data_IF_532233719626
#
_entry.id   IF_532233719626
#
_cell.length_a   1.000
_cell.length_b   1.000
_cell.length_c   1.000
_cell.angle_alpha   90.00
_cell.angle_beta   90.00
_cell.angle_gamma   90.00
#
_symmetry.space_group_name_H-M   'P 1'
#
loop_
_entity.id
_entity.type
_entity.pdbx_description
1 polymer ?
#
# COMPACT_ATOMS: atom_id res chain seq x y z
N UNK A 1 11.59 -1.91 -23.65
CA UNK A 1 10.60 -1.49 -23.23
C UNK A 1 10.43 -2.07 -21.78
N UNK A 2 9.69 -1.47 -20.32
CA UNK A 2 9.70 -2.18 -19.14
C UNK A 2 8.82 -3.22 -19.30
N UNK A 3 9.12 -4.50 -18.91
CA UNK A 3 8.00 -5.14 -18.75
C UNK A 3 8.25 -5.76 -17.35
N UNK A 4 8.03 -5.66 -15.77
CA UNK A 4 7.54 -5.77 -15.17
C UNK A 4 8.13 -4.85 -14.10
N UNK A 5 7.51 -4.41 -13.35
CA UNK A 5 6.93 -3.32 -12.22
C UNK A 5 7.21 -4.74 -10.70
N UNK A 6 8.14 -4.27 -10.10
CA UNK A 6 8.92 -4.57 -9.01
C UNK A 6 8.75 -4.28 -8.03
N UNK A 7 8.36 -4.97 -6.37
CA UNK A 7 7.98 -4.04 -5.29
C UNK A 7 8.77 -5.34 -4.46
N UNK A 8 9.01 -4.78 -3.30
CA UNK A 8 9.76 -5.31 -1.85
C UNK A 8 8.99 -4.85 -0.87
N UNK A 9 8.47 -5.74 -0.09
CA UNK A 9 7.62 -5.58 1.75
C UNK A 9 9.27 -6.28 2.12
N UNK A 10 9.16 -5.75 3.50
CA UNK A 10 10.50 -6.16 4.52
C UNK A 10 11.52 -4.89 4.08
N UNK A 11 12.32 -5.29 4.82
CA UNK A 11 13.81 -5.04 4.68
C UNK A 11 14.81 -5.39 3.84
N UNK A 12 15.16 -4.72 2.86
CA UNK A 12 16.12 -5.28 1.65
C UNK A 12 17.55 -5.08 2.15
N UNK A 13 18.15 -3.88 3.14
CA UNK A 13 19.19 -3.82 3.62
C UNK A 13 19.93 -2.75 2.80
N UNK A 14 21.06 -2.73 2.85
CA UNK A 14 21.85 -1.34 2.13
C UNK A 14 21.75 -1.62 1.40
N UNK A 15 22.05 -0.66 -0.07
CA UNK A 15 22.05 -0.47 -1.48
C UNK A 15 23.11 -1.34 -1.81
N UNK A 16 23.34 -2.70 -2.05
CA UNK A 16 24.60 -3.46 -2.38
C UNK A 16 23.68 -4.56 -3.13
N UNK A 17 25.32 -5.57 -3.97
CA UNK A 17 24.73 -6.85 -4.04
C UNK A 17 23.89 -7.83 -3.48
N UNK A 18 23.41 -7.65 -2.59
CA UNK A 18 21.94 -8.60 -2.50
C UNK A 18 21.22 -7.84 -2.60
N UNK A 19 20.81 -6.14 -2.26
CA UNK A 19 19.52 -5.42 -2.59
C UNK A 19 19.06 -5.59 -3.56
N UNK A 20 17.81 -6.37 -3.97
CA UNK A 20 17.00 -6.46 -5.03
C UNK A 20 17.05 -4.62 -5.70
N UNK A 21 16.74 -4.06 -5.19
CA UNK A 21 16.93 -2.78 -5.86
C UNK A 21 18.03 -2.17 -6.66
N UNK A 22 19.67 -2.36 -6.30
CA UNK A 22 21.07 -2.63 -6.69
C UNK A 22 20.70 -3.54 -8.25
N UNK A 23 20.31 -4.92 -7.85
CA UNK A 23 20.07 -5.85 -8.72
C UNK A 23 19.77 -5.47 -10.16
N UNK A 24 18.11 -4.60 -9.72
CA UNK A 24 17.14 -4.34 -11.16
C UNK A 24 17.04 -3.10 -11.39
N UNK A 25 19.13 -2.02 -11.26
CA UNK A 25 19.03 -1.26 -12.17
C UNK A 25 19.82 -1.59 -13.79
N UNK A 26 20.07 -2.85 -13.29
CA UNK A 26 20.44 -3.72 -14.23
C UNK A 26 19.10 -3.82 -15.71
N UNK A 27 18.86 -2.64 -16.94
CA UNK A 27 17.60 -2.23 -17.28
C UNK A 27 17.51 -4.08 -18.16
N UNK A 28 17.66 -5.00 -18.18
CA UNK A 28 17.67 -6.74 -18.72
C UNK A 28 17.13 -7.79 -17.83
N UNK A 29 17.03 -7.24 -16.54
CA UNK A 29 16.64 -8.70 -15.37
C UNK A 29 15.04 -8.24 -15.84
N UNK A 30 14.35 -7.33 -15.42
CA UNK A 30 12.73 -7.77 -15.76
C UNK A 30 12.63 -8.25 -17.10
N UNK A 31 13.12 -7.96 -18.47
CA UNK A 31 13.01 -8.94 -19.47
C UNK A 31 13.57 -10.14 -19.30
N UNK A 32 14.83 -10.58 -18.68
CA UNK A 32 15.13 -11.82 -18.20
C UNK A 32 14.04 -12.93 -17.56
N UNK A 33 13.61 -12.05 -15.96
CA UNK A 33 12.25 -12.69 -15.56
C UNK A 33 11.51 -12.66 -16.03
N UNK A 34 10.90 -12.16 -17.13
CA UNK A 34 9.91 -12.04 -18.07
C UNK A 34 9.67 -13.34 -18.58
N UNK A 35 10.19 -13.79 -19.42
CA UNK A 35 10.70 -14.74 -20.05
C UNK A 35 11.14 -16.36 -19.29
N UNK A 36 11.48 -16.62 -18.03
CA UNK A 36 11.80 -17.08 -17.20
C UNK A 36 10.39 -17.90 -16.82
N UNK A 37 9.64 -16.55 -16.27
CA UNK A 37 8.16 -16.59 -15.89
C UNK A 37 7.29 -17.07 -16.89
N UNK A 38 7.50 -16.58 -17.95
CA UNK A 38 6.26 -17.08 -19.30
C UNK A 38 6.31 -18.87 -19.62
N UNK A 39 7.57 -19.15 -19.91
CA UNK A 39 8.04 -20.60 -19.50
C UNK A 39 7.29 -21.47 -18.77
N UNK A 40 7.64 -22.34 -19.16
CA UNK A 40 7.30 -23.75 -17.85
C UNK A 40 8.91 -23.77 -17.16
N UNK A 41 8.65 -23.92 -15.31
CA UNK A 41 9.39 -24.57 -14.62
C UNK A 41 10.58 -25.11 -15.24
N UNK A 42 12.06 -24.21 -14.66
CA UNK A 42 12.85 -25.64 -15.19
C UNK A 42 13.21 -25.75 -16.75
N UNK A 43 12.04 -25.61 -17.95
CA UNK A 43 12.12 -25.52 -19.04
C UNK A 43 13.19 -25.09 -19.79
N UNK A 44 14.06 -23.88 -19.12
CA UNK A 44 14.90 -22.53 -19.93
C UNK A 44 16.27 -22.79 -19.90
N UNK A 45 17.31 -23.17 -20.39
CA UNK A 45 18.54 -22.72 -19.90
C UNK A 45 19.64 -21.59 -20.56
N UNK A 46 20.40 -21.38 -20.34
CA UNK A 46 21.25 -20.45 -20.74
C UNK A 46 21.43 -20.27 -22.35
N UNK A 47 21.23 -21.38 -23.18
CA UNK A 47 21.31 -21.64 -24.52
C UNK A 47 20.20 -21.19 -25.17
N UNK A 48 18.69 -21.45 -23.86
CA UNK A 48 17.58 -20.66 -24.78
C UNK A 48 17.30 -19.55 -24.47
N UNK A 49 17.89 -18.56 -23.47
CA UNK A 49 17.46 -17.35 -22.98
C UNK A 49 18.37 -16.52 -23.66
N UNK A 50 19.53 -16.73 -24.43
CA UNK A 50 20.63 -16.35 -25.02
C UNK A 50 20.00 -15.50 -26.47
N UNK A 51 19.57 -17.17 -26.98
CA UNK A 51 18.63 -16.88 -28.82
C UNK A 51 16.93 -15.94 -28.02
N UNK A 52 16.74 -16.33 -26.92
CA UNK A 52 15.39 -15.29 -27.17
C UNK A 52 15.79 -13.87 -26.63
N UNK A 53 16.84 -13.33 -25.69
CA UNK A 53 17.14 -12.35 -25.03
C UNK A 53 18.26 -11.62 -25.84
N UNK A 54 18.83 -11.87 -27.05
CA UNK A 54 19.92 -11.19 -27.70
C UNK A 54 21.29 -10.44 -26.69
N UNK A 55 21.59 -11.43 -25.79
CA UNK A 55 22.15 -10.96 -24.25
C UNK A 55 23.49 -12.06 -24.52
N UNK A 56 25.08 -11.43 -24.97
CA UNK A 56 26.16 -12.02 -24.80
C UNK A 56 25.81 -12.91 -23.06
N UNK A 57 26.28 -14.54 -23.89
CA UNK A 57 26.26 -15.41 -22.59
C UNK A 57 27.10 -15.12 -21.64
N UNK A 58 28.25 -14.32 -21.35
CA UNK A 58 29.13 -14.02 -20.30
C UNK A 58 28.02 -12.99 -19.56
N UNK A 59 27.10 -12.02 -19.92
CA UNK A 59 26.47 -11.46 -19.09
C UNK A 59 25.23 -11.69 -18.51
N UNK A 60 24.62 -12.48 -19.37
CA UNK A 60 23.78 -13.48 -19.26
C UNK A 60 23.22 -14.55 -17.91
N UNK A 61 24.78 -14.87 -17.69
CA UNK A 61 25.62 -15.69 -16.58
C UNK A 61 25.79 -14.99 -15.37
N UNK A 62 26.52 -13.46 -15.32
CA UNK A 62 26.22 -12.48 -14.30
C UNK A 62 24.81 -11.85 -13.88
N UNK A 63 24.19 -11.41 -14.75
CA UNK A 63 22.14 -11.61 -14.76
C UNK A 63 21.61 -12.86 -13.76
N UNK A 64 22.01 -13.64 -14.38
CA UNK A 64 21.34 -15.53 -13.46
C UNK A 64 21.96 -15.53 -11.89
N UNK A 65 23.13 -15.17 -12.11
CA UNK A 65 24.42 -15.01 -10.76
C UNK A 65 23.80 -14.52 -9.46
N UNK A 66 23.32 -13.27 -9.78
CA UNK A 66 23.10 -11.78 -9.62
C UNK A 66 21.22 -12.54 -9.24
N UNK A 67 20.28 -12.90 -9.75
CA UNK A 67 19.20 -12.90 -9.75
C UNK A 67 19.08 -14.44 -8.35
N UNK A 68 19.92 -15.13 -8.92
CA UNK A 68 20.14 -16.28 -7.67
C UNK A 68 20.76 -16.04 -6.19
N UNK A 69 21.19 -14.89 -6.17
CA UNK A 69 22.09 -14.28 -5.20
C UNK A 69 20.89 -13.61 -4.13
N UNK A 70 19.99 -12.56 -4.88
CA UNK A 70 18.56 -12.51 -4.19
C UNK A 70 17.61 -13.21 -4.08
N UNK A 71 17.87 -14.38 -4.30
CA UNK A 71 16.69 -15.74 -4.10
C UNK A 71 15.47 -15.33 -4.98
N UNK A 72 15.73 -14.69 -6.29
CA UNK A 72 14.45 -14.35 -7.51
C UNK A 72 14.35 -15.20 -7.95
N UNK A 73 15.31 -16.18 -8.36
CA UNK A 73 14.83 -17.46 -9.31
C UNK A 73 15.57 -18.92 -8.53
N UNK A 74 15.16 -20.35 -8.78
CA UNK A 74 15.59 -21.37 -8.46
C UNK A 74 16.38 -21.96 -9.70
N UNK A 75 17.53 -22.67 -9.27
CA UNK A 75 18.29 -23.49 -10.37
C UNK A 75 18.30 -25.01 -10.01
N UNK A 76 18.23 -25.48 -11.04
CA UNK A 76 18.11 -27.16 -10.64
C UNK A 76 19.08 -27.71 -11.20
N UNK A 77 19.33 -29.12 -10.97
CA UNK A 77 21.11 -29.59 -11.61
C UNK A 77 21.29 -29.94 -12.83
N UNK A 78 20.26 -29.39 -13.71
CA UNK A 78 20.78 -29.11 -14.98
C UNK A 78 20.59 -27.47 -15.68
N UNK A 79 21.00 -27.05 -14.80
CA UNK A 79 20.84 -25.59 -14.94
C UNK A 79 19.82 -24.63 -15.59
N UNK A 80 18.62 -25.34 -15.68
CA UNK A 80 17.25 -24.44 -15.93
C UNK A 80 16.88 -23.96 -14.72
N UNK A 81 16.32 -23.02 -14.96
CA UNK A 81 15.34 -22.40 -14.16
C UNK A 81 13.90 -22.13 -13.88
N UNK A 82 13.49 -21.56 -12.80
CA UNK A 82 12.21 -20.95 -12.68
C UNK A 82 12.34 -20.05 -11.27
N UNK A 83 10.89 -19.02 -11.63
CA UNK A 83 11.04 -18.22 -10.15
C UNK A 83 10.49 -18.15 -9.21
N UNK A 84 10.61 -17.59 -8.43
CA UNK A 84 11.12 -17.87 -6.84
C UNK A 84 10.47 -17.17 -6.02
N UNK A 85 9.43 -16.08 -6.34
CA UNK A 85 9.00 -14.96 -6.06
C UNK A 85 7.72 -14.74 -6.47
N UNK A 86 6.74 -14.38 -5.74
CA UNK A 86 5.08 -13.96 -6.60
C UNK A 86 5.34 -13.37 -7.40
N UNK A 87 4.88 -13.36 -8.77
CA UNK A 87 4.81 -12.61 -10.34
C UNK A 87 3.38 -13.00 -10.54
N UNK A 88 2.91 -11.95 -10.83
CA UNK A 88 1.45 -12.00 -11.62
C UNK A 88 1.76 -11.63 -13.33
N UNK A 89 1.65 -12.10 -14.16
CA UNK A 89 1.39 -11.88 -15.81
C UNK A 89 -0.18 -11.31 -15.96
N UNK A 90 -0.07 -11.16 -17.27
CA UNK A 90 -1.38 -10.70 -17.42
C UNK A 90 -2.36 -12.03 -18.26
N UNK A 91 -1.90 -13.02 -18.41
CA UNK A 91 -2.41 -14.67 -18.50
C UNK A 91 -3.07 -14.68 -17.08
N UNK A 92 -2.42 -14.40 -15.78
CA UNK A 92 -3.61 -14.39 -14.91
C UNK A 92 -4.27 -14.07 -14.01
N UNK A 93 -4.71 -12.79 -14.72
CA UNK A 93 -5.75 -11.43 -14.43
C UNK A 93 -6.82 -12.09 -14.41
N UNK A 94 -7.65 -12.96 -15.14
CA UNK A 94 -9.20 -13.22 -14.99
C UNK A 94 -9.32 -14.92 -13.80
N UNK A 95 -8.26 -15.34 -13.76
CA UNK A 95 -8.41 -16.25 -12.44
C UNK A 95 -8.05 -15.32 -11.02
N UNK A 96 -7.17 -14.35 -10.93
CA UNK A 96 -6.89 -13.73 -9.97
C UNK A 96 -8.05 -12.71 -9.56
N UNK A 97 -8.52 -11.74 -10.69
CA UNK A 97 -9.74 -11.13 -10.60
C UNK A 97 -10.90 -11.86 -9.90
N UNK A 98 -11.01 -12.81 -10.74
CA UNK A 98 -12.44 -14.00 -10.22
C UNK A 98 -12.20 -14.16 -8.94
N UNK A 99 -10.93 -14.95 -8.32
CA UNK A 99 -10.56 -15.18 -6.82
C UNK A 99 -11.03 -14.24 -5.82
N UNK A 100 -10.46 -13.10 -5.87
CA UNK A 100 -10.60 -11.92 -5.04
C UNK A 100 -12.13 -11.47 -4.98
N UNK A 101 -12.47 -11.45 -6.23
CA UNK A 101 -14.25 -10.78 -6.08
C UNK A 101 -14.87 -12.02 -5.54
N UNK A 102 -14.64 -13.23 -5.65
CA UNK A 102 -15.23 -14.31 -4.61
C UNK A 102 -14.71 -13.86 -2.96
N UNK A 103 -13.61 -13.78 -2.74
CA UNK A 103 -13.35 -13.22 -1.48
C UNK A 103 -13.73 -11.81 -0.82
N UNK A 104 -13.84 -11.06 -1.71
CA UNK A 104 -14.37 -9.49 -1.36
C UNK A 104 -15.49 -9.93 -1.20
N UNK A 105 -16.51 -10.29 -1.64
CA UNK A 105 -17.88 -10.61 -1.58
C UNK A 105 -18.49 -11.10 -0.18
N UNK A 106 -17.50 -12.59 0.10
CA UNK A 106 -17.67 -13.64 0.96
C UNK A 106 -16.88 -12.74 2.23
N UNK A 107 -16.47 -12.39 2.24
CA UNK A 107 -15.66 -11.34 3.75
C UNK A 107 -16.40 -10.55 3.33
N UNK A 108 -17.02 -9.49 2.78
CA UNK A 108 -17.72 -8.27 2.98
C UNK A 108 -18.85 -8.32 3.31
N UNK A 109 -19.42 -9.85 2.62
CA UNK A 109 -21.35 -9.92 3.29
C UNK A 109 -20.74 -10.29 5.04
N UNK A 110 -20.03 -11.01 5.39
CA UNK A 110 -19.79 -11.04 6.98
C UNK A 110 -19.50 -9.86 7.40
N UNK A 111 -18.77 -8.97 7.12
CA UNK A 111 -18.66 -7.71 8.31
C UNK A 111 -19.83 -6.96 7.83
N UNK A 112 -20.49 -6.79 6.89
CA UNK A 112 -21.86 -6.19 7.03
C UNK A 112 -22.93 -6.49 8.25
N UNK A 113 -22.88 -8.10 7.93
CA UNK A 113 -23.56 -8.56 9.26
C UNK A 113 -23.52 -8.47 10.34
N UNK A 114 -22.25 -7.29 10.56
CA UNK A 114 -21.57 -7.40 12.34
C UNK A 114 -22.27 -5.76 12.05
N UNK A 115 -22.40 -5.17 11.30
CA UNK A 115 -23.03 -3.34 11.45
C UNK A 115 -23.47 -3.22 12.67
N UNK A 116 -24.05 -3.79 13.87
CA UNK A 116 -24.91 -3.61 15.19
C UNK A 116 -23.84 -3.70 16.14
N UNK A 117 -22.90 -4.54 15.91
CA UNK A 117 -21.70 -4.54 16.95
C UNK A 117 -20.56 -3.51 16.63
N UNK A 118 -20.41 -3.15 15.24
CA UNK A 118 -19.25 -2.29 15.35
C UNK A 118 -20.30 -0.69 15.55
N UNK A 119 -21.52 -0.40 15.37
CA UNK A 119 -22.58 0.67 15.93
C UNK A 119 -22.17 0.71 16.79
N UNK A 120 -22.37 -0.43 18.26
CA UNK A 120 -22.36 -0.50 19.43
C UNK A 120 -21.08 0.01 19.57
N UNK A 121 -19.86 -0.46 19.53
CA UNK A 121 -18.07 -0.52 19.59
C UNK A 121 -17.81 1.75 19.77
N UNK A 122 -18.57 1.73 18.26
CA UNK A 122 -18.34 3.13 18.24
C UNK A 122 -19.37 3.75 19.15
N UNK A 123 -20.08 3.67 19.83
CA UNK A 123 -21.42 4.27 20.76
C UNK A 123 -20.25 4.71 22.71
N UNK A 124 -19.13 3.72 22.56
CA UNK A 124 -18.88 3.83 23.83
C UNK A 124 -17.68 4.57 24.12
N UNK A 125 -17.62 5.44 23.52
CA UNK A 125 -16.53 6.63 23.07
C UNK A 125 -16.55 7.63 22.36
N UNK A 126 -16.53 8.87 22.21
CA UNK A 126 -16.45 9.98 21.19
C UNK A 126 -15.11 9.69 21.15
N UNK A 127 -15.03 9.55 19.79
CA UNK A 127 -13.27 9.28 19.03
C UNK A 127 -13.35 10.47 18.22
N UNK A 128 -14.04 11.55 18.09
CA UNK A 128 -13.82 12.86 17.08
C UNK A 128 -14.25 13.95 17.70
N UNK A 129 -13.26 14.99 17.04
CA UNK A 129 -13.42 16.37 17.80
C UNK A 129 -14.37 17.39 17.34
N UNK A 130 -14.64 16.63 15.91
CA UNK A 130 -16.09 17.16 15.06
C UNK A 130 -17.29 16.40 14.06
N UNK A 131 -18.01 16.38 14.28
CA UNK A 131 -18.96 15.43 13.64
C UNK A 131 -18.70 14.87 12.28
N UNK A 132 -18.57 13.19 12.65
CA UNK A 132 -18.10 12.29 11.42
C UNK A 132 -19.34 11.96 11.13
N UNK A 133 -19.23 11.09 9.94
CA UNK A 133 -20.85 10.00 9.88
C UNK A 133 -20.06 8.64 10.27
N UNK A 134 -21.34 8.22 10.91
CA UNK A 134 -20.68 6.84 11.05
C UNK A 134 -19.75 5.81 9.70
N UNK A 135 -20.69 6.01 8.63
CA UNK A 135 -19.41 5.29 7.11
C UNK A 135 -18.08 5.94 6.99
N UNK A 136 -18.24 6.68 7.87
CA UNK A 136 -16.92 7.78 7.64
C UNK A 136 -15.92 6.68 8.79
N UNK A 137 -16.42 7.15 9.34
CA UNK A 137 -16.00 6.64 10.90
C UNK A 137 -15.68 4.61 10.76
N UNK A 138 -16.06 4.34 10.03
CA UNK A 138 -16.12 3.00 9.44
C UNK A 138 -15.31 2.64 8.81
N UNK A 139 -14.90 3.57 6.94
CA UNK A 139 -14.15 3.91 6.43
C UNK A 139 -12.34 4.01 7.12
N UNK A 140 -12.67 4.51 8.02
CA UNK A 140 -10.89 4.67 8.28
C UNK A 140 -10.84 3.20 9.67
N UNK A 141 -11.92 3.44 10.27
CA UNK A 141 -11.87 2.03 11.58
C UNK A 141 -11.46 0.61 10.67
N UNK A 142 -12.17 0.73 9.64
CA UNK A 142 -11.98 -0.90 8.74
C UNK A 142 -11.14 -1.27 7.58
N UNK A 143 -11.11 0.14 7.00
CA UNK A 143 -10.65 -0.14 5.48
C UNK A 143 -8.85 0.26 5.77
N UNK A 144 -8.89 1.50 6.07
CA UNK A 144 -7.32 1.77 6.60
C UNK A 144 -6.78 0.76 8.10
N UNK A 145 -7.41 1.09 8.86
CA UNK A 145 -6.52 0.69 10.09
C UNK A 145 -6.64 -0.73 10.04
N UNK A 146 -7.95 -1.10 10.46
CA UNK A 146 -7.59 -2.87 10.32
C UNK A 146 -7.25 -3.54 9.19
N UNK A 147 -7.54 -3.36 8.17
CA UNK A 147 -6.91 -4.28 6.95
C UNK A 147 -5.58 -4.08 6.37
N UNK A 148 -4.90 -2.45 6.20
CA UNK A 148 -3.69 -2.31 5.92
C UNK A 148 -2.39 -2.44 7.15
N UNK A 149 -3.65 -2.19 8.12
CA UNK A 149 -2.34 -2.35 9.51
C UNK A 149 -2.70 -3.65 10.56
N UNK A 150 -3.93 -3.67 11.36
CA UNK A 150 -3.87 -4.74 11.74
C UNK A 150 -3.70 -6.31 11.66
N UNK A 151 -4.74 -6.32 10.40
CA UNK A 151 -4.77 -7.67 9.69
C UNK A 151 -3.45 -8.29 9.23
N UNK A 152 -2.84 -7.79 9.19
CA UNK A 152 -1.87 -8.18 8.37
C UNK A 152 -0.59 -8.70 9.21
N UNK A 153 -0.40 -8.39 10.49
CA UNK A 153 0.49 -8.71 11.81
C UNK A 153 -0.64 -10.12 12.47
N UNK A 154 -2.06 -10.18 12.04
CA UNK A 154 -2.71 -10.55 13.17
C UNK A 154 -2.69 -12.16 12.27
N UNK A 155 -2.93 -11.87 11.02
CA UNK A 155 -3.09 -13.32 9.78
C UNK A 155 -2.02 -13.78 10.17
N UNK A 156 -0.55 -13.00 9.91
CA UNK A 156 0.27 -13.96 9.98
C UNK A 156 1.05 -14.36 11.11
N UNK A 157 0.65 -14.14 12.31
CA UNK A 157 0.74 -14.87 13.36
C UNK A 157 0.10 -16.21 13.64
N UNK A 158 -1.04 -16.13 12.82
CA UNK A 158 -1.65 -17.02 12.55
C UNK A 158 -1.03 -18.24 11.47
N UNK A 159 -0.21 -18.34 11.01
CA UNK A 159 0.71 -18.62 9.87
C UNK A 159 -0.27 -18.61 8.15
N UNK A 160 -1.61 -17.44 8.32
CA UNK A 160 -2.31 -17.71 6.91
C UNK A 160 -1.11 -16.87 5.81
N UNK A 161 -0.04 -15.97 6.14
CA UNK A 161 0.72 -15.56 5.02
C UNK A 161 1.99 -15.32 6.20
N UNK A 162 3.38 -15.00 4.95
CA UNK A 162 4.59 -15.21 5.67
C UNK A 162 4.99 -13.71 5.22
N UNK A 163 5.22 -12.51 6.41
CA UNK A 163 5.62 -11.22 6.29
C UNK A 163 7.21 -11.21 6.35
N UNK A 164 7.97 -11.98 6.39
CA UNK A 164 9.10 -12.33 6.09
C UNK A 164 9.68 -13.03 5.89
N UNK A 165 11.15 -12.86 4.83
CA UNK A 165 11.77 -13.81 4.37
C UNK A 165 13.23 -13.85 4.51
N UNK A 166 14.38 -14.53 5.25
CA UNK A 166 15.37 -14.60 5.11
C UNK A 166 15.99 -14.75 3.49
N UNK A 167 16.98 -14.23 3.10
CA UNK A 167 17.87 -14.20 1.68
C UNK A 167 19.15 -13.88 2.19
N UNK A 168 20.08 -14.61 0.84
CA UNK A 168 21.77 -14.31 1.14
C UNK A 168 21.47 -12.63 1.85
N UNK A 169 22.80 -13.02 2.21
CA UNK A 169 23.24 -11.24 3.19
C UNK A 169 22.59 -11.10 4.17
N UNK A 170 21.60 -11.55 4.93
CA UNK A 170 20.97 -11.34 5.93
C UNK A 170 19.61 -10.25 5.69
N UNK A 171 19.25 -10.53 4.67
CA UNK A 171 18.34 -9.67 4.28
C UNK A 171 17.07 -10.15 4.47
N UNK A 172 16.42 -9.56 4.86
CA UNK A 172 15.01 -9.85 5.09
C UNK A 172 13.90 -9.12 4.36
N UNK A 173 13.13 -10.01 3.15
CA UNK A 173 12.54 -9.55 2.64
C UNK A 173 11.61 -10.67 1.28
N UNK A 174 10.33 -9.96 1.03
CA UNK A 174 9.52 -10.90 0.33
C UNK A 174 9.70 -10.01 -1.01
N UNK A 175 9.70 -10.48 -2.42
CA UNK A 175 9.78 -9.65 -3.49
C UNK A 175 8.91 -10.45 -4.43
N UNK A 176 7.78 -9.27 -4.81
CA UNK A 176 6.46 -9.48 -5.69
C UNK A 176 6.72 -8.59 -7.11
N UNK A 177 6.11 -9.48 -7.82
CA UNK A 177 6.21 -8.26 -8.80
C UNK A 177 4.86 -8.49 -9.79
N UNK A 178 5.11 -7.54 -10.54
CA UNK A 178 3.60 -7.32 -11.86
C UNK A 178 3.98 -7.31 -13.28
N UNK A 179 3.44 -8.02 -14.30
CA UNK A 179 3.84 -7.52 -15.69
C UNK A 179 3.54 -5.91 -15.74
N UNK A 180 4.10 -4.83 -16.39
CA UNK A 180 4.00 -3.68 -16.68
C UNK A 180 2.81 -3.41 -18.44
N UNK A 181 1.33 -4.21 -17.64
CA UNK A 181 0.15 -3.67 -18.17
C UNK A 181 -0.32 -3.56 -17.99
N UNK A 182 -1.46 -2.89 -18.76
CA UNK A 182 -2.68 -1.89 -18.48
C UNK A 182 -4.13 -2.76 -17.55
N UNK A 183 -3.98 -3.86 -17.62
CA UNK A 183 -5.01 -4.59 -16.69
C UNK A 183 -4.63 -4.86 -15.66
N UNK A 184 -3.30 -4.83 -15.24
CA UNK A 184 -2.62 -5.52 -14.07
C UNK A 184 -2.48 -4.17 -13.13
N UNK A 185 -1.86 -2.95 -13.75
CA UNK A 185 -1.81 -1.92 -12.84
C UNK A 185 -3.59 -1.92 -12.15
N UNK A 186 -4.56 -2.31 -12.99
CA UNK A 186 -6.01 -1.83 -11.71
C UNK A 186 -5.80 -2.44 -10.82
N UNK A 187 -5.68 -3.43 -10.26
CA UNK A 187 -4.83 -4.40 -9.10
C UNK A 187 -4.19 -3.27 -8.21
N UNK A 188 -3.23 -2.56 -8.75
CA UNK A 188 -2.54 -1.44 -8.20
C UNK A 188 -2.70 -0.19 -7.91
N UNK A 189 -3.60 0.67 -9.29
CA UNK A 189 -4.06 1.76 -9.10
C UNK A 189 -5.63 2.25 -8.85
N UNK A 190 -6.20 1.12 -8.90
CA UNK A 190 -7.78 1.26 -8.69
C UNK A 190 -8.68 0.54 -7.74
N UNK A 191 -7.37 -0.43 -6.48
CA UNK A 191 -7.91 -0.83 -5.51
C UNK A 191 -8.22 0.29 -4.08
N UNK A 192 -8.75 0.57 -3.34
CA UNK A 192 -8.92 1.21 -1.97
C UNK A 192 -7.76 0.14 -1.40
N UNK A 193 -6.60 0.09 -1.33
CA UNK A 193 -5.64 -0.48 -0.63
C UNK A 193 -4.30 0.10 -0.01
N UNK A 194 -4.22 1.92 -0.09
CA UNK A 194 -3.08 2.31 -0.12
C UNK A 194 -3.32 3.27 1.00
N UNK A 195 -2.13 3.31 1.92
CA UNK A 195 -2.30 4.94 2.97
C UNK A 195 -1.15 5.73 3.25
N UNK A 196 -1.34 6.55 2.81
CA UNK A 196 -0.30 7.87 3.09
C UNK A 196 -0.46 8.58 4.29
N UNK A 197 1.21 8.53 5.11
CA UNK A 197 1.31 8.99 6.40
C UNK A 197 1.99 9.76 6.56
N UNK A 198 1.89 11.01 7.32
CA UNK A 198 2.82 12.01 8.06
C UNK A 198 2.97 11.89 9.58
N UNK A 199 3.46 10.95 10.01
CA UNK A 199 3.73 11.20 11.59
C UNK A 199 4.20 12.74 12.15
N UNK A 200 3.66 13.20 12.96
CA UNK A 200 4.98 14.24 13.40
C UNK A 200 4.14 15.10 14.87
N UNK A 201 4.79 14.85 15.45
CA UNK A 201 5.01 15.49 17.59
C UNK A 201 3.33 14.90 17.77
N UNK A 202 2.76 14.18 18.00
CA UNK A 202 1.60 13.50 18.29
C UNK A 202 0.15 13.67 17.50
N UNK A 203 0.74 14.04 16.26
CA UNK A 203 -0.14 14.25 14.94
C UNK A 203 0.12 12.37 13.81
N UNK A 204 -1.16 12.21 13.40
CA UNK A 204 -0.61 11.59 12.19
C UNK A 204 -2.33 12.01 11.05
N UNK A 205 -1.30 12.84 10.01
CA UNK A 205 -1.89 12.80 8.81
C UNK A 205 -1.89 11.89 7.76
N UNK A 206 -3.33 11.70 7.48
CA UNK A 206 -4.10 10.26 7.09
C UNK A 206 -4.80 10.37 5.52
N UNK A 207 -4.16 10.10 4.54
CA UNK A 207 -4.94 9.46 3.50
C UNK A 207 -5.08 8.00 3.24
N UNK A 208 -6.12 7.50 3.04
CA UNK A 208 -6.34 6.12 2.77
C UNK A 208 -7.14 6.24 1.47
N UNK A 209 -7.03 5.42 0.81
CA UNK A 209 -7.50 5.33 -0.76
C UNK A 209 -6.83 4.85 -1.64
N UNK A 210 -6.60 4.72 -3.45
CA UNK A 210 -6.08 3.36 -4.01
C UNK A 210 -4.61 4.54 -4.87
N UNK A 211 -4.06 3.51 -5.49
CA UNK A 211 -2.64 4.40 -5.26
C UNK A 211 -2.66 5.19 -6.85
N UNK A 212 -3.86 5.56 -7.52
CA UNK A 212 -3.72 5.85 -8.38
C UNK A 212 -3.33 7.91 -8.06
N UNK A 213 -2.77 8.64 -9.17
CA UNK A 213 -2.49 9.96 -9.15
C UNK A 213 -1.64 9.89 -7.91
N UNK A 214 -2.02 11.92 -7.72
CA UNK A 214 -1.26 12.21 -6.50
C UNK A 214 -2.06 13.02 -5.70
N UNK A 215 -2.29 12.08 -4.80
CA UNK A 215 -3.29 13.07 -3.78
C UNK A 215 -2.94 14.07 -3.14
N UNK A 216 -3.85 15.03 -2.96
CA UNK A 216 -3.91 16.37 -2.25
C UNK A 216 -3.48 16.11 -0.86
N UNK A 217 -2.60 15.53 -0.53
CA UNK A 217 -2.42 15.47 0.90
C UNK A 217 -1.12 15.83 1.40
N UNK A 218 -0.92 15.98 2.68
CA UNK A 218 0.22 16.30 3.45
C UNK A 218 2.15 15.82 2.72
N UNK A 219 1.77 14.14 3.14
CA UNK A 219 2.38 13.41 2.55
C UNK A 219 2.78 13.87 1.19
N UNK A 220 2.06 13.62 -0.11
CA UNK A 220 2.29 13.85 -1.46
C UNK A 220 3.12 14.69 -1.54
N UNK A 221 2.26 16.00 -0.70
CA UNK A 221 2.17 17.33 -0.82
C UNK A 221 4.34 17.47 -0.52
N UNK A 222 4.86 17.12 0.95
CA UNK A 222 6.14 17.30 0.39
C UNK A 222 7.01 16.22 0.22
N UNK A 223 6.60 15.03 -0.40
CA UNK A 223 7.06 14.31 -1.49
C UNK A 223 7.16 14.65 -2.70
N UNK A 224 6.67 15.40 -3.10
CA UNK A 224 6.47 16.13 -4.47
C UNK A 224 7.13 17.98 -4.33
N UNK A 225 7.34 18.58 -3.17
CA UNK A 225 8.94 19.09 -3.29
C UNK A 225 9.87 18.55 -3.20
N UNK A 226 10.10 18.08 -2.28
CA UNK A 226 11.24 16.97 -2.61
C UNK A 226 11.63 16.32 -3.58
N UNK A 227 10.91 15.99 -4.72
CA UNK A 227 11.08 15.76 -6.02
C UNK A 227 11.81 16.59 -7.01
N UNK A 228 10.76 17.58 -6.86
CA UNK A 228 11.41 19.36 -7.55
C UNK A 228 12.67 19.39 -7.41
N UNK A 229 12.77 19.31 -5.70
CA UNK A 229 13.95 19.84 -5.18
C UNK A 229 15.67 18.42 -5.67
N UNK A 230 14.65 17.30 -5.97
CA UNK A 230 16.08 16.79 -6.47
C UNK A 230 16.20 16.53 -8.17
N UNK A 231 15.24 17.32 -8.50
CA UNK A 231 15.40 17.02 -10.08
C UNK A 231 15.92 18.44 -10.79
N UNK A 232 16.67 19.17 -9.92
CA UNK A 232 17.60 20.07 -10.20
C UNK A 232 18.60 19.69 -10.67
N UNK A 233 18.58 19.70 -11.84
CA UNK A 233 20.56 19.56 -12.69
C UNK A 233 21.89 20.26 -11.97
N UNK A 234 22.81 19.26 -12.27
CA UNK A 234 23.89 19.96 -11.87
C UNK A 234 24.49 20.68 -10.78
N UNK A 235 23.47 20.11 -9.38
CA UNK A 235 23.78 21.04 -8.07
C UNK A 235 23.28 19.67 -6.99
N UNK A 236 23.85 17.94 -7.43
CA UNK A 236 22.99 17.38 -6.84
C UNK A 236 23.49 17.25 -5.19
N UNK A 237 24.61 17.57 -4.73
CA UNK A 237 24.68 18.05 -3.23
C UNK A 237 24.36 19.33 -2.79
N UNK A 238 24.07 20.27 -3.59
CA UNK A 238 22.77 21.58 -3.04
C UNK A 238 21.70 20.98 -2.74
N UNK A 239 21.23 20.27 -3.36
CA UNK A 239 19.61 19.26 -3.40
C UNK A 239 19.77 18.18 -2.25
N UNK A 240 20.58 17.39 -1.94
CA UNK A 240 20.75 16.75 -0.83
C UNK A 240 20.99 17.43 0.52
N UNK A 241 21.42 18.57 0.51
CA UNK A 241 21.57 19.45 1.41
C UNK A 241 20.33 20.02 1.63
N UNK A 242 19.68 20.94 0.95
CA UNK A 242 18.34 21.75 0.84
C UNK A 242 17.24 20.72 1.17
N UNK A 243 17.02 19.94 0.44
CA UNK A 243 16.14 18.40 0.95
C UNK A 243 16.10 18.19 2.54
N UNK A 244 17.36 18.13 2.95
CA UNK A 244 17.53 17.91 4.24
C UNK A 244 17.04 18.95 5.14
N UNK A 245 17.32 19.95 5.01
CA UNK A 245 17.07 20.96 5.40
C UNK A 245 15.31 21.42 5.43
N UNK A 246 14.57 21.75 3.94
CA UNK A 246 13.16 21.58 4.13
C UNK A 246 12.27 20.58 4.40
N UNK A 247 12.96 19.61 5.00
CA UNK A 247 12.56 18.24 5.33
C UNK A 247 11.86 18.40 6.93
N UNK A 248 13.09 19.10 7.90
CA UNK A 248 13.36 19.75 8.93
C UNK A 248 12.14 20.78 8.98
N UNK A 249 11.70 22.01 8.02
CA UNK A 249 10.94 22.96 8.35
C UNK A 249 9.40 22.70 7.62
N UNK A 250 9.70 20.93 6.82
CA UNK A 250 8.16 20.47 7.26
C UNK A 250 7.81 19.40 8.06
N UNK A 251 8.44 19.23 8.56
CA UNK A 251 8.07 18.79 9.84
C UNK A 251 7.39 20.32 10.89
N UNK A 252 8.26 20.82 11.09
CA UNK A 252 7.75 22.10 11.85
C UNK A 252 6.52 22.60 11.24
N UNK A 253 5.97 22.87 10.28
CA UNK A 253 4.74 23.04 9.17
C UNK A 253 3.91 22.06 9.45
N UNK A 254 3.98 20.89 9.66
CA UNK A 254 2.62 19.90 9.66
C UNK A 254 2.58 19.83 11.19
N UNK A 255 3.38 20.21 11.91
CA UNK A 255 3.29 20.23 13.46
C UNK A 255 2.39 21.83 14.09
N UNK A 256 2.56 22.63 13.21
CA UNK A 256 1.84 24.16 13.60
C UNK A 256 0.36 23.62 12.62
N UNK A 257 0.56 22.71 11.81
CA UNK A 257 -1.03 22.48 11.01
C UNK A 257 -1.87 22.01 11.82
N UNK A 258 -1.24 21.20 12.90
CA UNK A 258 -1.76 19.92 13.50
C UNK A 258 -2.43 20.57 14.67
N UNK A 259 -1.55 21.43 15.09
CA UNK A 259 -1.79 22.60 16.60
C UNK A 259 -3.41 23.36 16.39
N UNK A 260 -3.34 23.88 14.78
CA UNK A 260 -4.27 25.02 14.30
C UNK A 260 -5.11 23.96 13.85
N UNK A 261 -6.00 22.84 13.17
CA UNK A 261 -6.30 22.20 13.00
C UNK A 261 -7.17 21.58 14.30
N UNK A 262 -6.63 21.74 15.60
CA UNK A 262 -7.09 21.48 16.74
C UNK A 262 -7.96 22.09 17.15
N UNK A 263 -7.01 23.27 17.49
CA UNK A 263 -7.68 24.56 17.97
C UNK A 263 -8.86 24.98 16.82
N UNK A 264 -8.91 24.89 15.84
CA UNK A 264 -10.13 24.60 15.05
C UNK A 264 -11.17 23.92 15.84
N UNK A 265 -11.29 22.99 15.53
CA UNK A 265 -11.83 21.73 16.44
C UNK A 265 -12.47 21.93 17.28
N UNK A 266 -11.91 22.41 18.31
CA UNK A 266 -12.29 22.75 19.60
C UNK A 266 -12.82 24.44 19.88
N UNK A 267 -12.67 24.99 18.95
CA UNK A 267 -13.61 26.37 18.84
C UNK A 267 -12.27 27.71 19.71
N UNK A 268 -11.35 26.87 20.01
CA UNK A 268 -10.27 27.90 20.90
C UNK A 268 -9.60 29.36 20.08
N UNK A 269 -9.80 29.35 18.39
CA UNK A 269 -9.28 30.03 17.73
C UNK A 269 -10.53 30.26 16.83
N UNK A 270 -10.32 31.56 16.20
CA UNK A 270 -10.84 32.22 14.63
C UNK A 270 -9.89 31.99 13.73
N UNK A 271 -10.02 30.43 12.52
CA UNK A 271 -9.26 30.65 11.44
C UNK A 271 -9.00 31.96 10.68
N UNK A 272 -9.61 32.45 10.55
CA UNK A 272 -9.32 33.97 9.67
C UNK A 272 -8.74 34.84 10.08
N UNK A 273 -8.61 34.71 11.57
CA UNK A 273 -7.10 35.50 12.57
C UNK A 273 -6.06 35.69 11.19
N UNK A 274 -5.19 36.78 11.15
CA UNK A 274 -4.36 37.35 9.94
C UNK A 274 -3.26 36.39 10.61
N UNK A 275 -3.11 35.86 11.51
CA UNK A 275 -1.83 35.44 12.17
C UNK A 275 -1.66 34.01 11.77
N UNK A 276 -2.89 33.25 10.86
CA UNK A 276 -2.99 32.21 10.56
C UNK A 276 -3.38 32.03 9.09
N UNK A 277 -3.16 33.36 8.54
CA UNK A 277 -3.71 33.53 6.93
C UNK A 277 -3.04 32.57 6.12
N UNK A 278 -1.85 31.82 6.41
CA UNK A 278 -0.58 31.21 5.32
C UNK A 278 -1.32 29.57 6.04
N UNK A 279 -1.58 28.96 7.30
CA UNK A 279 -1.88 28.04 7.93
C UNK A 279 -3.44 27.88 7.16
N UNK A 280 -4.29 28.90 7.05
CA UNK A 280 -5.84 28.68 6.34
C UNK A 280 -5.41 28.24 4.67
N UNK A 281 -4.84 29.39 4.74
CA UNK A 281 -4.27 28.71 2.65
C UNK A 281 -3.82 27.57 2.44
N UNK A 282 -3.30 27.04 3.17
CA UNK A 282 -2.61 25.94 2.99
C UNK A 282 -3.01 24.87 3.39
N UNK A 283 -4.29 24.54 4.75
CA UNK A 283 -4.87 24.03 4.88
C UNK A 283 -6.23 23.72 3.85
N UNK A 284 -6.73 24.81 3.14
CA UNK A 284 -8.00 25.10 2.36
C UNK A 284 -6.82 24.28 1.03
N UNK A 285 -5.83 24.69 0.69
CA UNK A 285 -5.25 23.92 -0.41
C UNK A 285 -4.75 22.81 -0.13
N UNK A 286 -5.26 22.06 1.05
CA UNK A 286 -4.90 20.60 0.63
C UNK A 286 -6.48 19.58 1.06
N UNK A 287 -7.59 20.48 0.94
CA UNK A 287 -8.61 20.13 1.34
C UNK A 287 -9.34 20.25 2.68
N UNK A 288 -8.47 20.01 3.63
CA UNK A 288 -8.76 19.66 5.19
C UNK A 288 -9.72 20.83 5.42
N UNK A 289 -9.75 21.98 5.37
CA UNK A 289 -11.14 22.98 6.15
C UNK A 289 -11.58 24.07 4.56
N UNK A 290 -12.47 24.46 4.49
CA UNK A 290 -13.31 25.16 3.84
C UNK A 290 -13.54 25.89 4.65
N UNK A 291 -13.77 27.70 3.38
CA UNK A 291 -14.25 28.80 4.21
C UNK A 291 -15.51 28.94 3.57
N UNK A 292 -16.69 29.65 3.55
CA UNK A 292 -17.58 29.96 2.63
C UNK A 292 -17.76 31.12 2.76
N UNK A 293 -18.54 31.98 2.08
CA UNK A 293 -19.12 33.11 1.46
C UNK A 293 -19.03 34.26 3.10
N UNK A 294 -19.24 33.64 3.92
CA UNK A 294 -18.89 34.41 5.16
C UNK A 294 -18.21 34.74 5.91
N UNK A 295 -17.22 33.89 5.47
CA UNK A 295 -15.56 33.78 6.23
C UNK A 295 -15.97 32.80 7.20
N UNK A 296 -17.27 31.87 7.36
CA UNK A 296 -17.12 30.35 8.43
C UNK A 296 -15.89 29.57 7.89
N UNK A 297 -14.94 28.94 8.80
CA UNK A 297 -14.47 28.16 8.23
C UNK A 297 -15.07 26.37 8.61
N UNK A 298 -14.30 25.34 7.89
CA UNK A 298 -15.33 24.46 8.51
C UNK A 298 -14.75 23.51 8.24
N UNK A 299 -14.33 22.53 8.52
CA UNK A 299 -13.26 21.49 9.05
C UNK A 299 -14.00 20.15 8.07
N UNK A 300 -13.31 19.64 7.02
CA UNK A 300 -14.20 18.88 5.83
C UNK A 300 -13.53 17.25 5.78
N UNK A 301 -12.21 17.28 7.13
CA UNK A 301 -11.70 15.73 7.53
C UNK A 301 -11.90 15.10 8.87
N UNK A 302 -12.11 14.17 9.26
CA UNK A 302 -11.90 13.57 10.84
C UNK A 302 -11.22 13.80 11.25
N UNK A 303 -11.17 14.31 12.57
CA UNK A 303 -9.93 14.70 13.80
C UNK A 303 -10.49 13.66 14.85
N UNK A 304 -9.93 12.61 14.59
CA UNK A 304 -9.86 11.43 15.66
C UNK A 304 -8.71 11.86 16.65
N UNK A 305 -9.52 11.83 17.92
CA UNK A 305 -8.72 11.76 19.18
C UNK A 305 -8.21 10.41 19.82
N UNK A 306 -7.34 10.77 20.89
CA UNK A 306 -6.76 9.51 21.55
C UNK A 306 -7.91 8.52 21.71
N UNK A 307 -9.00 8.51 21.94
CA UNK A 307 -9.87 7.22 21.97
C UNK A 307 -10.05 6.81 21.38
N UNK A 308 -9.78 7.05 19.49
CA UNK A 308 -10.02 6.42 18.79
C UNK A 308 -9.42 4.99 18.61
N UNK A 309 -8.25 4.79 19.24
CA UNK A 309 -7.30 3.70 18.82
C UNK A 309 -8.03 2.16 19.64
N UNK A 310 -8.08 2.82 20.90
CA UNK A 310 -9.13 1.56 21.64
C UNK A 310 -10.26 1.52 20.85
N UNK A 311 -10.81 2.09 20.48
CA UNK A 311 -12.03 1.89 19.84
C UNK A 311 -11.53 1.43 17.98
N UNK A 312 -10.90 1.77 17.41
CA UNK A 312 -10.49 0.98 16.22
C UNK A 312 -9.61 -0.42 16.52
N UNK A 313 -9.27 -0.55 17.54
CA UNK A 313 -8.44 -1.70 17.66
C UNK A 313 -9.53 -3.07 18.11
N UNK A 314 -10.73 -2.65 18.69
CA UNK A 314 -11.59 -3.19 19.18
C UNK A 314 -12.15 -3.71 17.99
N UNK A 315 -12.51 -2.86 16.94
CA UNK A 315 -13.04 -3.18 15.80
C UNK A 315 -12.79 -4.61 14.73
N UNK A 316 -11.05 -3.72 14.41
CA UNK A 316 -10.19 -4.86 14.07
C UNK A 316 -10.06 -6.09 14.96
N UNK A 317 -9.80 -6.04 15.66
CA UNK A 317 -9.09 -7.59 16.63
C UNK A 317 -10.92 -8.16 16.41
N UNK A 318 -12.32 -8.13 16.58
CA UNK A 318 -13.61 -8.54 16.24
C UNK A 318 -13.79 -9.16 14.83
N UNK A 319 -13.13 -8.23 13.65
CA UNK A 319 -12.65 -8.33 12.38
C UNK A 319 -12.17 -9.09 12.09
N UNK A 320 -10.95 -9.19 12.42
CA UNK A 320 -10.04 -10.10 12.07
C UNK A 320 -10.28 -11.99 12.50
N UNK A 321 -10.84 -11.58 14.23
CA UNK A 321 -11.46 -12.77 14.29
C UNK A 321 -12.37 -13.44 14.04
N UNK A 322 -13.56 -12.66 13.57
CA UNK A 322 -15.13 -13.17 12.44
C UNK A 322 -14.43 -13.48 11.10
N UNK A 323 -13.34 -13.04 10.69
CA UNK A 323 -13.03 -13.29 9.47
C UNK A 323 -11.92 -14.18 9.05
N UNK A 324 -11.74 -14.92 10.33
CA UNK A 324 -10.08 -15.80 10.10
C UNK A 324 -11.00 -16.79 9.59
N UNK A 325 -11.59 -17.91 10.32
CA UNK A 325 -12.12 -19.28 9.38
C UNK A 325 -12.24 -18.86 7.80
N UNK A 326 -12.59 -18.15 7.84
CA UNK A 326 -13.47 -17.39 6.33
C UNK A 326 -12.48 -17.60 5.13
N UNK A 327 -10.90 -16.66 5.70
CA UNK A 327 -10.21 -16.06 4.91
C UNK A 327 -9.37 -17.54 4.53
N UNK A 328 -9.04 -18.21 5.87
CA UNK A 328 -8.20 -19.75 5.76
C UNK A 328 -8.79 -20.97 4.52
N UNK A 329 -9.94 -20.69 4.94
CA UNK A 329 -10.69 -21.37 3.73
C UNK A 329 -10.57 -20.93 2.46
N UNK A 330 -10.52 -19.66 1.91
CA UNK A 330 -10.40 -19.21 0.77
C UNK A 330 -8.57 -19.06 0.37
N UNK A 331 -8.14 -19.25 1.21
CA UNK A 331 -6.50 -19.28 0.70
C UNK A 331 -6.04 -20.73 0.49
N UNK A 332 -6.99 -21.90 1.36
CA UNK A 332 -6.53 -23.27 1.26
C UNK A 332 -7.44 -23.76 0.00
N UNK A 333 -8.40 -22.84 -0.53
CA UNK A 333 -8.92 -22.89 -2.12
C UNK A 333 -7.65 -22.10 -3.31
N UNK A 334 -7.07 -21.66 -3.00
CA UNK A 334 -5.86 -21.32 -3.66
C UNK A 334 -5.81 -22.19 -4.79
N UNK A 335 -4.98 -23.01 -4.30
CA UNK A 335 -4.32 -24.24 -5.42
C UNK A 335 -5.38 -24.45 -6.42
N UNK A 336 -7.03 -24.67 -6.06
CA UNK A 336 -7.77 -25.34 -7.14
C UNK A 336 -8.02 -23.96 -7.86
N UNK A 337 -8.52 -23.27 -7.18
CA UNK A 337 -9.08 -21.70 -8.01
C UNK A 337 -8.24 -20.80 -8.82
N UNK A 338 -6.72 -20.98 -8.11
CA UNK A 338 -5.09 -20.22 -9.01
C UNK A 338 -4.76 -21.37 -9.82
N UNK A 339 -5.22 -22.20 -9.94
CA UNK A 339 -4.04 -23.42 -10.29
C UNK A 339 -3.17 -23.62 -11.08
N UNK A 340 -3.41 -22.29 -11.83
CA UNK A 340 -2.53 -22.16 -13.21
C UNK A 340 -1.32 -20.78 -13.13
N UNK A 341 -1.69 -19.89 -12.07
CA UNK A 341 -1.42 -18.76 -11.99
C UNK A 341 0.53 -18.65 -12.32
N UNK A 342 0.68 -17.59 -12.66
CA UNK A 342 2.69 -18.02 -12.83
C UNK A 342 3.16 -18.44 -11.70
N UNK A 343 2.62 -17.85 -10.69
CA UNK A 343 3.45 -17.80 -9.08
C UNK A 343 3.49 -19.35 -8.78
N UNK A 344 2.01 -20.00 -8.80
CA UNK A 344 1.53 -21.39 -8.59
C UNK A 344 2.23 -22.00 -9.50
N UNK A 345 2.30 -22.40 -10.46
CA UNK A 345 2.99 -22.84 -11.76
C UNK A 345 4.51 -23.31 -11.31
N UNK A 346 4.78 -22.25 -11.01
CA UNK A 346 6.52 -21.87 -10.68
C UNK A 346 7.00 -23.04 -9.51
N UNK A 347 6.13 -23.28 -8.56
CA UNK A 347 6.48 -23.62 -6.72
C UNK A 347 6.49 -22.66 -6.22
N UNK A 348 6.02 -21.23 -6.53
CA UNK A 348 6.97 -21.08 -5.26
C UNK A 348 5.44 -20.54 -3.64
N UNK A 349 6.57 -20.64 -2.82
CA UNK A 349 5.69 -20.25 -1.42
C UNK A 349 4.63 -20.12 -1.50
N UNK A 350 3.43 -20.42 -0.83
CA UNK A 350 1.86 -20.68 -1.19
C UNK A 350 1.64 -20.02 0.20
N UNK A 351 2.43 -18.96 0.85
CA UNK A 351 2.18 -18.48 2.08
C UNK A 351 2.91 -16.65 1.58
N UNK A 352 3.82 -16.92 0.62
CA UNK A 352 4.01 -15.49 -0.39
C UNK A 352 3.13 -15.32 -0.73
N UNK A 353 2.68 -16.18 -2.18
CA UNK A 353 1.26 -15.81 -2.72
C UNK A 353 0.38 -15.05 -2.22
N UNK A 354 0.03 -15.67 -0.74
CA UNK A 354 -1.24 -15.64 0.04
C UNK A 354 -0.65 -14.22 0.19
N UNK A 355 0.56 -13.26 1.07
CA UNK A 355 0.60 -12.34 1.27
C UNK A 355 0.26 -10.93 0.31
N UNK A 356 0.52 -11.50 -1.17
CA UNK A 356 0.06 -10.65 -2.10
C UNK A 356 -1.21 -10.40 -2.95
N UNK A 357 -2.03 -12.07 -2.50
CA UNK A 357 -3.32 -11.70 -2.62
C UNK A 357 -3.87 -11.17 -1.68
N UNK A 358 -3.77 -11.28 -0.14
CA UNK A 358 -3.85 -10.18 0.98
C UNK A 358 -4.58 -9.02 0.45
N UNK A 359 -3.08 -8.10 -0.37
CA UNK A 359 -3.18 -7.33 -0.66
C UNK A 359 -4.40 -6.39 -1.58
N UNK A 360 -4.79 -7.32 -2.56
CA UNK A 360 -5.74 -7.46 -3.89
C UNK A 360 -6.77 -7.99 -2.76
N UNK A 361 -7.39 -8.89 -1.92
CA UNK A 361 -8.68 -9.29 -1.32
C UNK A 361 -8.48 -7.89 -0.34
N UNK A 362 -7.77 -7.03 0.41
CA UNK A 362 -8.68 -6.59 0.89
C UNK A 362 -9.11 -5.45 0.57
N UNK A 363 -8.05 -4.85 -0.95
CA UNK A 363 -8.82 -3.95 -1.99
C UNK A 363 -10.49 -4.27 -2.13
N UNK A 364 -10.24 -5.36 -3.01
CA UNK A 364 -11.99 -6.34 -2.82
C UNK A 364 -12.42 -6.00 -2.00
N UNK A 365 -12.49 -6.11 -0.36
CA UNK A 365 -13.49 -5.91 0.44
C UNK A 365 -13.82 -4.77 0.48
N UNK A 366 -12.57 -3.83 0.34
CA UNK A 366 -12.89 -2.16 0.35
C UNK A 366 -13.63 -1.72 -0.53
N UNK A 367 -13.72 -2.33 -2.12
CA UNK A 367 -14.53 -1.77 -2.81
C UNK A 367 -15.71 -2.21 -2.56
N UNK A 368 -16.29 -3.64 -2.40
CA UNK A 368 -17.43 -4.08 -2.27
C UNK A 368 -18.07 -3.36 -1.07
N UNK A 369 -17.36 -3.07 0.09
CA UNK A 369 -18.01 -2.47 1.46
C UNK A 369 -18.58 -0.85 0.64
N UNK A 370 -17.56 -0.01 -0.07
CA UNK A 370 -18.01 1.08 -0.75
C UNK A 370 -19.49 1.18 -1.44
N UNK A 371 -19.43 0.00 -2.58
CA UNK A 371 -20.74 -0.54 -3.70
C UNK A 371 -21.79 -0.69 -2.60
N UNK A 372 -22.29 -1.49 -1.78
CA UNK A 372 -22.50 -2.14 -0.77
C UNK A 372 -23.11 -0.52 0.26
N UNK A 373 -22.72 0.34 0.33
CA UNK A 373 -22.88 1.70 0.72
C UNK A 373 -22.46 1.47 2.18
N UNK A 374 -21.75 0.82 2.88
CA UNK A 374 -21.62 0.37 4.30
C UNK A 374 -20.72 1.36 5.06
N UNK A 375 -19.61 1.20 4.11
CA UNK A 375 -18.29 2.89 4.36
C UNK A 375 -19.14 4.12 3.18
N UNK A 376 -18.30 5.03 3.51
CA UNK A 376 -18.00 6.31 2.67
C UNK A 376 -17.53 5.64 1.25
N UNK A 377 -17.87 6.05 -0.02
CA UNK A 377 -17.08 6.74 -0.65
C UNK A 377 -16.36 7.65 -1.50
N UNK A 378 -14.93 7.25 -1.45
CA UNK A 378 -14.09 8.04 -2.04
C UNK A 378 -14.80 8.91 -3.49
N UNK A 379 -14.80 10.43 -3.40
CA UNK A 379 -14.81 10.63 -5.28
C UNK A 379 -13.55 10.62 -6.21
N UNK A 380 -13.41 9.99 -6.73
CA UNK A 380 -12.53 10.00 -8.36
C UNK A 380 -12.53 11.57 -8.82
N UNK A 381 -11.16 12.08 -8.64
CA UNK A 381 -10.12 12.65 -9.79
C UNK A 381 -9.44 12.01 -10.29
N UNK A 382 -9.27 12.51 -11.74
CA UNK A 382 -8.40 11.92 -12.86
C UNK A 382 -6.96 12.45 -12.34
N UNK A 383 -6.62 13.36 -11.31
CA UNK A 383 -5.25 13.97 -11.51
C UNK A 383 -5.04 13.42 -9.91
N UNK A 384 -5.92 12.79 -8.84
CA UNK A 384 -5.80 12.52 -7.30
C UNK A 384 -6.21 11.03 -6.92
N UNK A 385 -6.49 10.28 -7.97
CA UNK A 385 -7.57 9.13 -7.67
C UNK A 385 -8.65 8.90 -6.59
N UNK A 386 -8.77 8.03 -5.52
CA UNK A 386 -9.99 8.07 -4.99
C UNK A 386 -9.28 7.79 -3.72
N UNK A 387 -9.54 8.81 -3.11
CA UNK A 387 -9.06 8.86 -1.47
C UNK A 387 -9.73 9.77 -0.43
N UNK A 388 -9.79 9.26 1.14
CA UNK A 388 -10.23 10.09 2.20
C UNK A 388 -9.26 10.47 3.23
N UNK A 389 -9.20 11.71 3.63
CA UNK A 389 -8.20 12.59 4.76
C UNK A 389 -8.56 11.97 5.98
N UNK A 390 -8.33 11.99 6.99
CA UNK A 390 -8.08 12.23 8.12
C UNK A 390 -6.95 12.63 8.93
N UNK A 391 -7.35 13.26 10.10
CA UNK A 391 -6.20 13.96 11.18
C UNK A 391 -6.26 12.53 12.60
N UNK A 392 -5.52 12.34 13.00
CA UNK A 392 -5.19 11.63 14.71
C UNK A 392 -4.44 11.70 15.36
N UNK A 393 -5.04 12.51 16.45
CA UNK A 393 -3.88 12.53 17.53
C UNK A 393 -3.84 11.36 18.42
N UNK A 394 -2.66 11.48 19.04
CA UNK A 394 -2.05 10.74 20.16
C UNK A 394 -1.76 11.48 21.15
N UNK A 395 -1.72 11.30 22.31
CA UNK A 395 -1.47 11.86 23.53
C UNK A 395 -0.18 11.12 23.69
N UNK A 396 0.67 12.01 24.22
CA UNK A 396 2.96 11.84 24.37
C UNK A 396 2.92 10.92 25.38
#
# INVERSE_FOLDING_TARGET
>A
MKKLNFFIFGEPGDYDKFNPRYVYENNRIDELIYFIAEGEPFSQGVEELDENLSIDSEDLLVLISDLKRIGAIKVNEQERYAINFTLFLTNDIDNIQDFINYAGEKIGNKIISLEEKFNNILREKEISLNQVSVKRKFYHAICDYTFDGVALEYFSKKGLFKISKVNEGNRDFILYAYEDHKLLNKFSNKLLCSSNNVWIDGYRFNSFGDCDGNRNDVFRYFRRVDRAINNIENVEQLNKAYTKWIGKRNNELAKELGDYMIHLATGNIKGNERKHEELLSFSMGLGYVNSDNNEKITINVPIFTENHEEVFNKIAEFICSEIYETLKDILNEMSYRLGNITAVRHGVDKNEIALELWHLIFGAINEYLVEKGFVDKPYYSEFEGRYLQCIYMRVR
#
